data_IF_150663474060
#
_entry.id   IF_150663474060
#
_cell.length_a   1.000
_cell.length_b   1.000
_cell.length_c   1.000
_cell.angle_alpha   90.00
_cell.angle_beta   90.00
_cell.angle_gamma   90.00
#
_symmetry.space_group_name_H-M   'P 1'
#
loop_
_entity.id
_entity.type
_entity.pdbx_description
1 polymer ?
#
# COMPACT_ATOMS: atom_id res chain seq x y z
N UNK A 1 39.68 12.51 -1.72
CA UNK A 1 38.49 13.61 -1.87
C UNK A 1 37.91 13.68 -3.45
N UNK A 2 38.09 13.79 -4.25
CA UNK A 2 38.03 13.60 -5.71
C UNK A 2 38.82 12.22 -6.62
N UNK A 3 38.06 11.73 -7.16
CA UNK A 3 39.07 10.88 -8.47
C UNK A 3 39.05 11.71 -9.55
N UNK A 4 40.09 11.44 -10.35
CA UNK A 4 40.18 11.97 -11.75
C UNK A 4 38.80 12.18 -12.39
N UNK A 5 38.08 10.90 -12.61
CA UNK A 5 36.71 10.99 -13.45
C UNK A 5 35.59 11.87 -12.82
N UNK A 6 35.36 12.10 -11.82
CA UNK A 6 34.77 13.14 -10.98
C UNK A 6 35.12 14.49 -11.40
N UNK A 7 36.55 14.70 -11.28
CA UNK A 7 37.04 16.03 -11.76
C UNK A 7 36.71 16.44 -13.68
N UNK A 8 36.69 15.65 -14.11
CA UNK A 8 36.19 15.38 -15.53
C UNK A 8 35.25 15.93 -16.04
N UNK A 9 34.39 15.42 -15.12
CA UNK A 9 32.75 15.11 -15.33
C UNK A 9 32.70 16.78 -14.77
N UNK A 10 32.63 17.32 -13.60
CA UNK A 10 32.95 18.71 -13.12
C UNK A 10 33.28 19.84 -14.31
N UNK A 11 34.57 19.44 -14.93
CA UNK A 11 34.77 20.31 -15.91
C UNK A 11 33.84 20.84 -16.81
N UNK A 12 33.38 19.26 -17.72
CA UNK A 12 32.19 18.97 -18.96
C UNK A 12 31.00 19.81 -18.56
N UNK A 13 30.45 19.43 -16.74
CA UNK A 13 29.18 20.91 -16.39
C UNK A 13 29.78 22.03 -16.36
N UNK A 14 30.77 22.42 -15.99
CA UNK A 14 31.12 23.94 -15.84
C UNK A 14 31.22 24.69 -17.33
N UNK A 15 31.53 23.71 -18.42
CA UNK A 15 31.75 24.07 -19.55
C UNK A 15 30.22 24.52 -20.49
N UNK A 16 29.77 23.31 -19.96
CA UNK A 16 27.99 23.30 -20.27
C UNK A 16 27.19 24.82 -19.58
N UNK A 17 27.45 24.56 -18.85
CA UNK A 17 27.36 26.26 -17.94
C UNK A 17 27.56 27.56 -18.90
N UNK A 18 28.98 27.19 -18.97
CA UNK A 18 29.27 28.72 -19.57
C UNK A 18 29.17 28.94 -20.81
N UNK A 19 29.41 27.82 -21.43
CA UNK A 19 28.59 27.90 -22.82
C UNK A 19 26.93 28.49 -22.84
N UNK A 20 26.13 27.89 -22.07
CA UNK A 20 24.35 28.59 -22.06
C UNK A 20 24.39 30.08 -21.48
N UNK A 21 25.61 30.46 -20.57
CA UNK A 21 25.61 32.04 -20.30
C UNK A 21 25.87 32.75 -21.23
N UNK A 22 26.83 32.29 -22.32
CA UNK A 22 28.21 33.22 -23.02
C UNK A 22 26.42 32.76 -24.23
N UNK A 23 25.67 32.02 -24.63
CA UNK A 23 24.48 32.84 -25.75
C UNK A 23 22.91 33.22 -24.90
N UNK A 24 22.81 32.72 -23.49
CA UNK A 24 21.89 33.61 -22.92
C UNK A 24 22.19 34.35 -21.93
N UNK A 25 23.01 35.43 -22.06
CA UNK A 25 23.23 36.42 -20.89
C UNK A 25 22.14 36.67 -19.60
N UNK A 26 21.05 36.36 -20.26
CA UNK A 26 19.88 37.33 -19.39
C UNK A 26 18.96 36.23 -18.76
N UNK A 27 19.63 35.08 -19.08
CA UNK A 27 18.14 33.77 -18.59
C UNK A 27 18.66 33.88 -16.99
N UNK A 28 17.64 33.50 -16.19
CA UNK A 28 18.31 33.17 -14.79
C UNK A 28 18.76 32.10 -14.89
N UNK A 29 20.09 32.14 -13.77
CA UNK A 29 21.18 30.98 -13.37
C UNK A 29 20.28 29.19 -13.27
N UNK A 30 19.01 29.46 -12.48
CA UNK A 30 18.42 28.70 -12.24
C UNK A 30 18.04 27.69 -13.21
N UNK A 31 17.70 27.86 -14.68
CA UNK A 31 17.20 27.82 -15.75
C UNK A 31 18.62 27.15 -16.80
N UNK A 32 19.77 27.29 -16.09
CA UNK A 32 20.68 27.38 -17.08
C UNK A 32 21.30 25.66 -17.10
N UNK A 33 21.42 24.71 -18.22
CA UNK A 33 21.98 23.44 -18.24
C UNK A 33 23.10 23.50 -17.55
N UNK A 34 23.20 22.29 -16.60
CA UNK A 34 24.12 22.17 -15.70
C UNK A 34 24.81 20.47 -16.54
N UNK A 35 24.00 20.14 -16.71
CA UNK A 35 24.28 18.86 -17.06
C UNK A 35 24.71 18.64 -18.66
N UNK A 36 25.39 17.46 -19.15
CA UNK A 36 25.46 17.58 -20.91
C UNK A 36 24.26 16.98 -21.21
N UNK A 37 24.52 17.27 -22.61
CA UNK A 37 22.95 16.48 -23.46
C UNK A 37 23.03 14.84 -23.58
N UNK A 38 23.80 14.29 -23.46
CA UNK A 38 24.41 12.87 -23.01
C UNK A 38 23.90 12.36 -21.67
N UNK A 39 24.38 13.18 -20.81
CA UNK A 39 23.82 12.95 -19.47
C UNK A 39 22.43 13.37 -19.17
N UNK A 40 22.12 14.23 -19.48
CA UNK A 40 20.60 14.45 -19.55
C UNK A 40 19.81 13.50 -19.93
N UNK A 41 19.96 12.85 -21.17
CA UNK A 41 19.32 11.87 -22.28
C UNK A 41 19.22 10.48 -21.14
N UNK A 42 20.74 10.19 -20.62
CA UNK A 42 21.08 9.24 -20.06
C UNK A 42 20.00 9.28 -18.88
N UNK A 43 19.97 9.96 -17.87
CA UNK A 43 19.29 10.22 -16.39
C UNK A 43 17.85 10.30 -16.90
N UNK A 44 17.24 10.86 -17.84
CA UNK A 44 15.96 11.42 -18.28
C UNK A 44 15.29 10.39 -18.73
N UNK A 45 16.03 9.29 -19.45
CA UNK A 45 15.28 8.53 -20.41
C UNK A 45 15.64 7.33 -20.32
N UNK A 46 17.47 7.28 -20.97
CA UNK A 46 17.57 5.64 -20.69
C UNK A 46 17.31 5.13 -19.21
N UNK A 47 17.67 5.74 -18.52
CA UNK A 47 17.55 5.40 -17.16
C UNK A 47 15.72 5.42 -16.46
N UNK A 48 14.86 5.86 -17.56
CA UNK A 48 13.49 6.21 -16.86
C UNK A 48 12.82 5.17 -17.99
N UNK A 49 13.70 4.12 -19.06
CA UNK A 49 13.13 3.55 -19.56
C UNK A 49 12.45 2.32 -19.02
N UNK A 50 11.52 2.48 -18.97
CA UNK A 50 10.85 1.13 -17.37
C UNK A 50 9.63 1.18 -17.64
N UNK A 51 8.87 1.46 -19.15
CA UNK A 51 8.18 1.44 -19.96
C UNK A 51 7.37 0.22 -20.05
N UNK A 52 7.39 -0.94 -18.98
CA UNK A 52 6.91 -2.45 -19.56
C UNK A 52 4.76 -2.44 -19.66
N UNK A 53 4.56 -3.32 -20.81
CA UNK A 53 2.69 -3.57 -20.49
C UNK A 53 2.35 -4.11 -18.85
N UNK A 54 2.41 -3.16 -18.27
CA UNK A 54 1.67 -3.84 -16.97
C UNK A 54 0.22 -4.38 -17.10
N UNK A 55 0.15 -5.63 -16.70
CA UNK A 55 -0.85 -6.76 -16.78
C UNK A 55 -1.69 -5.60 -16.02
N UNK A 56 -2.20 -4.41 -15.34
CA UNK A 56 -2.77 -4.08 -14.40
C UNK A 56 -3.85 -3.50 -14.93
N UNK A 57 -4.78 -3.57 -15.37
CA UNK A 57 -6.46 -2.79 -15.68
C UNK A 57 -7.12 -3.43 -14.56
N UNK A 58 -6.89 -4.23 -13.32
CA UNK A 58 -7.35 -5.00 -12.43
C UNK A 58 -6.64 -5.19 -10.94
N UNK A 59 -7.30 -4.41 -9.99
CA UNK A 59 -7.34 -4.75 -8.64
C UNK A 59 -7.17 -6.10 -8.37
N UNK A 60 -5.71 -5.77 -6.91
CA UNK A 60 -5.49 -6.96 -6.69
C UNK A 60 -6.73 -7.86 -5.81
N UNK A 61 -7.42 -7.69 -5.53
CA UNK A 61 -8.49 -8.55 -4.93
C UNK A 61 -9.16 -9.18 -6.38
N UNK A 62 -8.88 -8.77 -7.21
CA UNK A 62 -9.84 -9.44 -8.37
C UNK A 62 -8.90 -10.61 -9.22
N UNK A 63 -7.71 -9.63 -8.80
CA UNK A 63 -6.30 -11.27 -9.55
C UNK A 63 -6.48 -12.42 -8.46
N UNK A 64 -6.89 -11.57 -7.16
CA UNK A 64 -6.87 -12.99 -6.23
C UNK A 64 -8.23 -13.96 -6.55
N UNK A 65 -9.32 -13.06 -6.83
CA UNK A 65 -10.52 -13.80 -7.22
C UNK A 65 -10.50 -14.74 -8.21
N UNK A 66 -9.78 -14.23 -8.97
CA UNK A 66 -9.36 -15.06 -10.55
C UNK A 66 -8.64 -16.45 -10.33
N UNK A 67 -7.49 -16.38 -9.43
CA UNK A 67 -6.60 -17.44 -9.12
C UNK A 67 -7.56 -18.43 -8.03
N UNK A 68 -8.18 -17.85 -7.23
CA UNK A 68 -9.05 -18.69 -6.03
C UNK A 68 -10.36 -19.48 -7.49
N UNK A 69 -10.80 -18.94 -8.47
CA UNK A 69 -11.38 -20.06 -9.36
C UNK A 69 -10.60 -20.95 -9.92
N UNK A 70 -9.34 -20.57 -10.51
CA UNK A 70 -8.28 -21.14 -11.53
C UNK A 70 -7.52 -22.23 -10.60
N UNK A 71 -7.32 -22.48 -9.28
CA UNK A 71 -6.68 -23.32 -8.35
C UNK A 71 -7.52 -23.06 -7.13
N UNK A 72 -8.96 -23.82 -6.69
CA UNK A 72 -9.23 -23.36 -5.54
C UNK A 72 -8.81 -24.37 -4.17
N UNK A 73 -8.29 -25.24 -4.90
CA UNK A 73 -7.38 -26.34 -3.97
C UNK A 73 -5.87 -26.35 -3.45
N UNK A 74 -5.43 -25.34 -4.31
CA UNK A 74 -4.07 -24.74 -3.67
C UNK A 74 -3.84 -23.93 -2.75
N UNK A 75 -2.36 -24.12 -2.35
CA UNK A 75 -2.53 -23.77 -0.72
C UNK A 75 -2.43 -22.43 -1.03
N UNK A 76 -2.80 -21.64 -0.26
CA UNK A 76 -2.98 -19.96 -0.66
C UNK A 76 -1.89 -19.06 0.59
N UNK A 77 -2.26 -19.78 1.55
CA UNK A 77 -1.84 -18.76 2.92
C UNK A 77 -1.27 -20.23 3.96
N UNK A 78 -0.18 -20.06 4.64
CA UNK A 78 0.48 -20.94 5.69
C UNK A 78 0.92 -20.15 6.86
N UNK A 79 0.53 -20.53 8.17
CA UNK A 79 0.72 -20.27 9.64
C UNK A 79 1.03 -21.41 10.09
N UNK A 80 2.42 -21.81 10.57
CA UNK A 80 3.07 -22.63 11.42
C UNK A 80 2.63 -24.13 10.57
N UNK A 81 1.87 -25.00 11.05
CA UNK A 81 1.78 -26.52 10.56
C UNK A 81 -0.06 -25.63 9.97
N UNK A 82 -0.69 -25.12 10.08
CA UNK A 82 -1.59 -25.21 8.99
C UNK A 82 -1.63 -24.25 8.11
N UNK A 83 -3.01 -24.50 7.05
CA UNK A 83 -2.89 -23.72 5.66
C UNK A 83 -4.11 -23.73 5.65
N UNK A 84 -4.78 -22.59 4.75
CA UNK A 84 -5.39 -22.39 3.56
C UNK A 84 -5.51 -22.09 2.48
N UNK A 85 -6.60 -22.91 1.76
CA UNK A 85 -6.49 -23.21 0.41
C UNK A 85 -6.95 -21.61 -0.20
N UNK A 86 -6.81 -21.39 -1.54
CA UNK A 86 -7.05 -20.14 -2.50
C UNK A 86 -8.87 -20.17 -2.10
N UNK A 87 -9.68 -21.05 -2.15
CA UNK A 87 -11.11 -21.29 -1.92
C UNK A 87 -11.32 -20.60 -0.39
N UNK A 88 -11.00 -21.10 0.40
CA UNK A 88 -10.90 -20.95 1.79
C UNK A 88 -11.22 -19.47 2.12
N UNK A 89 -9.83 -18.69 1.98
CA UNK A 89 -9.28 -17.30 2.02
C UNK A 89 -10.16 -16.62 1.47
N UNK A 90 -10.64 -16.92 0.24
CA UNK A 90 -11.37 -16.23 -1.26
C UNK A 90 -12.88 -16.45 -0.22
N UNK A 91 -13.32 -17.20 0.47
CA UNK A 91 -15.03 -17.42 0.67
C UNK A 91 -15.16 -16.51 2.46
N UNK A 92 -13.59 -16.98 2.61
CA UNK A 92 -13.52 -15.91 4.31
C UNK A 92 -13.55 -14.36 3.74
N UNK A 93 -13.09 -13.85 2.92
CA UNK A 93 -12.48 -12.70 3.04
C UNK A 93 -13.98 -12.18 2.14
N UNK A 94 -14.56 -12.79 1.15
CA UNK A 94 -16.01 -12.60 0.96
C UNK A 94 -16.98 -12.33 1.57
N UNK A 95 -17.09 -13.67 2.75
CA UNK A 95 -17.90 -13.10 3.59
C UNK A 95 -17.73 -11.78 4.49
N UNK A 96 -16.88 -11.77 4.69
CA UNK A 96 -16.14 -10.25 5.74
C UNK A 96 -16.43 -8.93 4.91
N UNK A 97 -16.16 -9.33 3.57
CA UNK A 97 -16.61 -8.02 2.82
C UNK A 97 -17.85 -7.48 2.80
N UNK A 98 -18.80 -8.94 2.62
CA UNK A 98 -20.57 -8.24 2.83
C UNK A 98 -21.02 -7.90 3.89
N UNK A 99 -20.27 -8.25 5.21
CA UNK A 99 -20.35 -8.33 6.29
C UNK A 99 -19.85 -6.31 6.59
N UNK A 100 -18.95 -6.01 5.98
CA UNK A 100 -18.45 -4.59 6.39
C UNK A 100 -19.26 -3.73 5.14
N UNK A 101 -19.92 -4.36 4.22
CA UNK A 101 -20.83 -3.37 2.81
C UNK A 101 -21.96 -3.33 4.27
N UNK A 102 -22.44 -4.49 4.77
CA UNK A 102 -24.23 -4.16 5.54
C UNK A 102 -23.86 -3.29 6.86
N UNK A 103 -21.99 -3.17 7.07
CA UNK A 103 -22.18 -1.97 8.04
C UNK A 103 -22.11 -0.04 7.26
N UNK A 104 -22.17 -0.29 6.13
CA UNK A 104 -22.26 0.59 5.47
C UNK A 104 -20.68 1.46 4.95
N UNK A 105 -19.96 0.45 5.19
CA UNK A 105 -18.33 0.58 4.40
C UNK A 105 -18.59 0.50 2.86
N UNK A 106 -18.24 1.70 2.02
CA UNK A 106 -18.33 1.62 0.56
C UNK A 106 -16.84 2.31 0.16
N UNK A 107 -17.04 1.73 -1.25
CA UNK A 107 -15.49 1.96 -1.64
C UNK A 107 -15.54 3.57 -1.58
N UNK A 108 -13.82 3.57 -1.23
CA UNK A 108 -12.94 4.71 -0.50
C UNK A 108 -13.10 5.01 0.49
N UNK A 109 -13.90 4.27 1.24
CA UNK A 109 -13.40 4.23 3.08
C UNK A 109 -12.40 3.87 3.36
N UNK A 110 -12.00 4.20 4.32
CA UNK A 110 -10.93 3.40 5.46
C UNK A 110 -11.39 2.71 6.83
N UNK A 111 -10.55 1.58 6.32
CA UNK A 111 -11.08 0.64 7.67
C UNK A 111 -9.63 0.64 8.87
N UNK A 112 -9.86 0.53 9.97
CA UNK A 112 -8.49 0.02 10.86
C UNK A 112 -8.58 -0.92 10.78
N UNK A 113 -7.14 -1.26 10.74
CA UNK A 113 -6.62 -2.67 11.21
C UNK A 113 -5.77 -2.87 12.05
N UNK A 114 -6.28 -3.37 13.38
CA UNK A 114 -5.68 -3.20 14.69
C UNK A 114 -5.75 -5.40 15.13
N UNK A 115 -5.22 -6.06 14.13
CA UNK A 115 -5.00 -7.33 13.96
C UNK A 115 -3.77 -8.08 13.97
N UNK A 116 -3.17 -9.35 14.38
CA UNK A 116 -1.87 -9.59 14.59
C UNK A 116 -1.47 -10.67 13.57
N UNK A 117 -0.06 -11.42 13.72
CA UNK A 117 -0.46 -12.21 12.48
C UNK A 117 -1.13 -13.32 12.61
N UNK A 118 -2.13 -13.56 11.85
CA UNK A 118 -2.98 -14.52 11.65
C UNK A 118 -3.41 -14.59 10.02
N UNK A 119 -4.74 -16.03 9.81
CA UNK A 119 -5.02 -16.16 8.71
C UNK A 119 -5.78 -14.81 8.56
N UNK A 120 -6.82 -14.12 9.76
CA UNK A 120 -7.80 -13.40 9.95
C UNK A 120 -7.10 -11.90 9.08
N UNK A 121 -5.69 -11.87 9.64
CA UNK A 121 -4.92 -10.45 8.93
C UNK A 121 -5.25 -10.91 7.82
N UNK A 122 -4.75 -11.25 7.01
CA UNK A 122 -5.09 -11.53 5.11
C UNK A 122 -6.19 -11.70 4.95
N UNK A 123 -6.96 -12.24 5.20
CA UNK A 123 -8.10 -11.78 4.99
C UNK A 123 -9.13 -10.99 5.60
N UNK A 124 -8.67 -10.23 6.41
CA UNK A 124 -9.30 -8.48 6.84
C UNK A 124 -8.84 -8.13 5.35
N UNK A 125 -7.75 -8.27 5.03
CA UNK A 125 -7.13 -7.08 4.06
C UNK A 125 -8.23 -7.23 2.80
N UNK A 126 -8.21 -8.95 2.36
CA UNK A 126 -8.20 -9.05 0.86
C UNK A 126 -9.95 -8.48 1.02
N UNK A 127 -10.41 -9.09 2.40
CA UNK A 127 -12.20 -8.21 2.44
C UNK A 127 -12.07 -6.61 2.40
N UNK A 128 -11.23 -5.90 2.91
CA UNK A 128 -11.26 -4.47 2.94
C UNK A 128 -10.74 -4.12 1.54
N UNK A 129 -10.45 -4.86 0.90
CA UNK A 129 -9.71 -4.77 -0.33
C UNK A 129 -11.02 -4.92 -1.57
N UNK A 130 -11.66 -5.93 -1.18
CA UNK A 130 -13.08 -6.46 -2.24
C UNK A 130 -14.26 -5.44 -1.93
N UNK A 131 -14.58 -4.77 -0.56
CA UNK A 131 -15.54 -3.72 -1.00
C UNK A 131 -14.96 -2.34 -1.68
N UNK A 132 -13.93 -2.13 -1.51
CA UNK A 132 -13.19 -1.25 -2.28
C UNK A 132 -12.65 0.20 -1.79
N UNK A 133 -12.33 -0.74 -0.14
CA UNK A 133 -12.31 0.40 1.16
C UNK A 133 -10.56 0.46 1.13
N UNK A 134 -9.59 1.38 1.77
CA UNK A 134 -8.62 1.44 2.26
C UNK A 134 -8.75 0.95 3.40
N UNK A 135 -7.64 0.09 3.85
CA UNK A 135 -7.09 -0.40 5.52
C UNK A 135 -6.35 0.64 6.46
N UNK A 136 -6.46 1.15 7.71
CA UNK A 136 -5.05 2.01 7.81
C UNK A 136 -4.83 1.03 9.17
N UNK A 137 -3.23 0.53 9.09
CA UNK A 137 -2.92 -0.11 10.17
C UNK A 137 -2.39 0.65 11.12
N UNK A 138 -3.10 -0.07 12.37
CA UNK A 138 -2.64 0.16 13.91
C UNK A 138 -1.32 -0.31 14.48
N UNK A 139 -0.91 0.04 14.93
CA UNK A 139 0.44 -0.12 15.60
C UNK A 139 -0.15 -0.73 17.11
N UNK A 140 -0.21 -1.90 17.67
CA UNK A 140 -0.66 -2.34 18.94
C UNK A 140 0.54 -1.83 20.27
N UNK A 141 1.99 -1.38 19.78
CA UNK A 141 2.37 -0.65 21.02
C UNK A 141 2.46 0.63 20.99
N UNK A 142 1.37 1.09 19.88
CA UNK A 142 1.40 2.54 20.50
C UNK A 142 0.28 3.27 21.21
N UNK A 143 0.74 3.97 21.86
CA UNK A 143 -0.56 4.72 23.35
C UNK A 143 -1.51 4.86 22.60
N UNK A 144 -2.81 4.36 23.58
CA UNK A 144 -3.70 4.46 23.06
C UNK A 144 -4.42 5.74 23.05
N UNK A 145 -3.93 7.07 22.82
CA UNK A 145 -3.63 8.38 22.48
C UNK A 145 -3.53 8.29 20.89
N UNK A 146 -2.51 7.69 20.81
CA UNK A 146 -1.72 7.73 19.44
C UNK A 146 -2.71 7.09 18.68
N UNK A 147 -3.18 6.07 18.69
CA UNK A 147 -4.25 4.98 18.27
C UNK A 147 -5.87 5.82 17.76
N UNK A 148 -5.96 6.45 19.10
CA UNK A 148 -7.22 7.35 18.93
C UNK A 148 -6.74 8.76 17.50
N UNK A 149 -6.11 9.15 18.44
CA UNK A 149 -5.51 10.65 17.11
C UNK A 149 -5.28 9.96 15.15
N UNK A 150 -5.00 8.36 15.12
CA UNK A 150 -4.52 8.72 13.89
C UNK A 150 -5.94 7.57 13.69
N UNK A 151 -6.76 7.49 14.15
CA UNK A 151 -8.06 6.80 13.62
C UNK A 151 -9.23 8.01 13.31
N UNK A 152 -9.21 9.10 14.25
CA UNK A 152 -9.56 10.00 14.02
C UNK A 152 -9.34 11.13 12.83
N UNK A 153 -8.18 10.71 12.56
CA UNK A 153 -7.30 11.40 11.19
C UNK A 153 -7.44 10.96 10.23
N UNK A 154 -7.44 9.65 10.15
CA UNK A 154 -8.19 8.84 8.97
C UNK A 154 -9.49 8.78 9.16
N UNK A 155 -10.29 9.07 9.94
CA UNK A 155 -11.48 9.47 10.04
C UNK A 155 -12.62 7.75 9.16
N UNK A 156 -11.96 7.03 10.72
CA UNK A 156 -11.93 5.34 10.50
C UNK A 156 -13.74 5.50 11.10
N UNK A 157 -14.27 4.72 10.91
CA UNK A 157 -15.27 4.48 11.11
C UNK A 157 -15.56 3.39 11.81
N UNK A 158 -14.98 1.99 11.39
CA UNK A 158 -14.78 0.93 11.81
C UNK A 158 -13.50 0.21 11.89
N UNK A 159 -13.28 -0.58 12.96
CA UNK A 159 -12.03 -0.99 12.92
C UNK A 159 -12.30 -3.06 13.32
N UNK A 160 -11.07 -3.02 12.35
CA UNK A 160 -11.25 -4.66 12.73
C UNK A 160 -9.95 -5.09 13.57
N UNK A 161 -10.31 -6.06 14.41
CA UNK A 161 -9.47 -6.07 15.54
C UNK A 161 -9.76 -7.70 16.38
N UNK A 162 -9.35 -7.88 17.18
CA UNK A 162 -9.35 -9.62 17.68
C UNK A 162 -9.92 -8.97 19.70
N UNK A 163 -10.59 -10.10 20.02
CA UNK A 163 -10.66 -9.67 21.53
C UNK A 163 -9.76 -9.23 22.31
N UNK A 164 -9.03 -9.88 22.61
CA UNK A 164 -7.33 -9.54 23.36
C UNK A 164 -7.17 -8.32 23.14
N UNK A 165 -7.34 -7.46 21.92
CA UNK A 165 -7.02 -6.01 21.88
C UNK A 165 -7.70 -4.89 22.04
N UNK A 166 -9.23 -5.47 22.81
CA UNK A 166 -10.12 -4.41 22.83
C UNK A 166 -9.79 -2.90 23.67
N UNK A 167 -8.81 -3.26 24.68
CA UNK A 167 -8.45 -2.53 25.53
C UNK A 167 -7.67 -1.41 25.28
N UNK A 168 -6.78 -1.88 23.87
CA UNK A 168 -5.77 -0.99 23.11
C UNK A 168 -6.45 0.05 22.25
N UNK A 169 -7.71 -0.02 22.02
CA UNK A 169 -8.24 0.41 20.98
C UNK A 169 -9.31 1.68 21.69
N UNK A 170 -9.44 2.94 21.08
CA UNK A 170 -10.25 4.36 21.97
C UNK A 170 -11.80 3.47 21.69
N UNK A 171 -12.64 4.15 22.68
CA UNK A 171 -13.90 3.65 22.91
C UNK A 171 -14.86 4.66 21.96
N UNK A 172 -14.23 4.63 21.15
CA UNK A 172 -14.84 5.51 19.94
C UNK A 172 -14.84 5.20 18.40
N UNK A 173 -15.71 4.90 17.52
CA UNK A 173 -15.61 3.93 16.22
C UNK A 173 -16.52 2.70 17.02
N UNK A 174 -17.09 1.91 15.92
CA UNK A 174 -17.30 0.35 15.85
C UNK A 174 -16.13 -0.73 15.48
N UNK A 175 -16.68 -2.01 16.14
CA UNK A 175 -15.46 -3.02 16.41
C UNK A 175 -16.21 -4.22 15.59
N UNK A 176 -15.20 -4.47 14.55
CA UNK A 176 -15.59 -6.02 14.33
C UNK A 176 -14.51 -7.09 14.83
N UNK A 177 -14.80 -8.14 15.35
CA UNK A 177 -14.38 -9.14 16.09
C UNK A 177 -14.34 -10.15 15.22
N UNK A 178 -12.64 -10.38 14.77
CA UNK A 178 -12.52 -11.24 13.88
C UNK A 178 -12.79 -13.04 14.30
N UNK A 179 -12.65 -12.59 15.50
CA UNK A 179 -12.25 -14.12 16.25
C UNK A 179 -13.54 -14.73 16.94
N UNK A 180 -14.48 -13.74 17.47
CA UNK A 180 -16.43 -14.03 17.89
C UNK A 180 -16.96 -13.75 17.12
N UNK A 181 -16.86 -13.27 16.05
CA UNK A 181 -17.83 -13.05 15.11
C UNK A 181 -17.81 -14.08 13.95
N UNK A 182 -16.88 -14.94 13.98
CA UNK A 182 -17.35 -15.66 13.04
C UNK A 182 -18.27 -16.69 12.64
N UNK A 183 -19.66 -16.45 13.63
CA UNK A 183 -20.60 -17.24 12.82
C UNK A 183 -21.37 -16.01 12.49
N UNK A 184 -21.33 -14.89 13.02
CA UNK A 184 -22.16 -14.06 12.66
C UNK A 184 -21.69 -13.04 10.62
N UNK A 185 -19.84 -13.48 10.80
CA UNK A 185 -19.62 -12.89 9.29
C UNK A 185 -19.88 -14.18 8.59
N UNK A 186 -20.40 -15.48 8.80
CA UNK A 186 -20.36 -16.60 8.08
C UNK A 186 -21.90 -16.70 7.20
N UNK A 187 -22.65 -15.79 7.97
CA UNK A 187 -24.27 -15.60 7.21
C UNK A 187 -24.59 -14.95 6.67
#
# INVERSE_FOLDING_TARGET
LFERSTVERMAHHLRTLLEAVALRSEQPVAELPLLTAEERQRLLVEWNDTTVASPTGLPVHVHFSQQAQRTPQAVALVLGDDSLTYAQLDARANQLAHHLCAMGIAPGARVGLAVERSFELVTALLAILKVGAAFVPVDRNAPVDRIAALLEDADVSVTLTHQPFASLLPASGERVWLDAQAHDIAN
#
